data_IF_324704686964
#
_entry.id   IF_324704686964
#
_cell.length_a   1.000
_cell.length_b   1.000
_cell.length_c   1.000
_cell.angle_alpha   90.00
_cell.angle_beta   90.00
_cell.angle_gamma   90.00
#
_symmetry.space_group_name_H-M   'P 1'
#
loop_
_entity.id
_entity.type
_entity.pdbx_description
1 polymer ?
#
# COMPACT_ATOMS: atom_id res chain seq x y z
N UNK A 1 35.82 -3.75 0.46
CA UNK A 1 34.74 -2.67 0.91
C UNK A 1 34.37 -2.42 2.10
N UNK A 2 34.53 -1.09 2.53
CA UNK A 2 33.55 -1.04 3.74
C UNK A 2 32.63 -0.96 3.83
N UNK A 3 31.59 -0.65 4.93
CA UNK A 3 30.34 -0.40 4.95
C UNK A 3 29.86 1.20 4.07
N UNK A 4 30.58 2.09 4.70
CA UNK A 4 30.89 2.99 4.30
C UNK A 4 30.98 3.74 2.58
N UNK A 5 32.40 2.84 2.14
CA UNK A 5 32.33 2.96 0.59
C UNK A 5 31.19 2.23 0.21
N UNK A 6 30.60 1.57 0.25
CA UNK A 6 29.37 1.06 -0.55
C UNK A 6 28.16 1.60 -0.47
N UNK A 7 27.52 2.52 0.86
CA UNK A 7 26.77 3.52 1.22
C UNK A 7 27.15 4.98 -0.01
N UNK A 8 28.67 5.14 -0.24
CA UNK A 8 29.01 6.58 -1.33
C UNK A 8 28.63 5.33 -3.05
N UNK A 9 28.84 4.24 -3.61
CA UNK A 9 27.97 4.02 -4.82
C UNK A 9 27.10 4.49 -5.09
N UNK A 10 26.75 4.70 -6.61
CA UNK A 10 25.94 5.58 -7.29
C UNK A 10 24.51 3.90 -7.26
N UNK A 11 24.79 2.67 -7.31
CA UNK A 11 24.33 1.65 -6.89
C UNK A 11 23.24 1.60 -5.70
N UNK A 12 24.37 1.94 -4.38
CA UNK A 12 23.72 1.85 -3.42
C UNK A 12 22.63 2.85 -2.97
N UNK A 13 23.13 4.09 -3.51
CA UNK A 13 21.71 5.28 -3.78
C UNK A 13 20.96 4.85 -4.28
N UNK A 14 20.80 4.46 -5.38
CA UNK A 14 19.42 4.32 -6.36
C UNK A 14 19.01 2.95 -6.06
N UNK A 15 19.44 2.10 -5.35
CA UNK A 15 18.79 1.11 -4.64
C UNK A 15 18.03 1.70 -3.45
N UNK A 16 18.49 2.75 -2.65
CA UNK A 16 18.24 2.80 -1.45
C UNK A 16 16.89 3.71 -1.59
N UNK A 17 16.52 4.28 -2.53
CA UNK A 17 15.76 5.78 -3.51
C UNK A 17 14.37 4.60 -3.57
N UNK A 18 14.88 3.68 -4.57
CA UNK A 18 14.06 2.72 -4.86
C UNK A 18 13.26 1.86 -3.69
N UNK A 19 13.97 1.51 -2.63
CA UNK A 19 13.22 1.19 -1.91
C UNK A 19 12.81 1.71 -0.34
N UNK A 20 12.96 3.56 -1.00
CA UNK A 20 12.40 4.57 -0.16
C UNK A 20 10.74 4.77 -1.13
N UNK A 21 11.15 5.08 -2.12
CA UNK A 21 10.12 4.43 -3.15
C UNK A 21 8.77 3.53 -3.00
N UNK A 22 9.18 2.12 -3.04
CA UNK A 22 8.30 1.55 -2.78
C UNK A 22 7.87 0.78 -1.50
N UNK A 23 8.38 1.48 -0.61
CA UNK A 23 7.90 1.65 0.91
C UNK A 23 6.93 2.86 0.84
N UNK A 24 7.00 3.78 0.29
CA UNK A 24 5.70 4.74 0.83
C UNK A 24 4.89 4.42 -0.24
N UNK A 25 4.95 3.89 -1.52
CA UNK A 25 3.64 3.11 -2.75
C UNK A 25 3.37 1.75 -1.83
N UNK A 26 3.90 1.26 -0.95
CA UNK A 26 3.43 -0.02 0.41
C UNK A 26 2.53 0.34 1.25
N UNK A 27 3.18 1.70 1.62
CA UNK A 27 2.50 2.47 2.93
C UNK A 27 1.08 3.38 2.48
N UNK A 28 1.12 3.69 1.28
CA UNK A 28 -0.42 4.28 0.58
C UNK A 28 -0.70 3.05 1.07
N UNK A 29 -0.80 2.14 0.11
CA UNK A 29 -2.02 0.66 -0.40
C UNK A 29 -2.33 0.33 0.87
N UNK A 30 -1.74 0.08 1.81
CA UNK A 30 -2.15 -0.43 3.50
C UNK A 30 -2.80 0.65 3.84
N UNK A 31 -2.86 1.72 3.70
CA UNK A 31 -3.90 2.80 4.62
C UNK A 31 -4.55 2.83 3.77
N UNK A 32 -4.90 2.41 2.57
CA UNK A 32 -5.86 2.84 1.82
C UNK A 32 -7.35 1.01 2.52
N UNK A 33 -6.27 0.04 2.29
CA UNK A 33 -7.29 -1.11 3.05
C UNK A 33 -7.62 -0.83 4.50
N UNK A 34 -7.29 0.23 5.27
CA UNK A 34 -6.89 0.38 6.42
C UNK A 34 -8.37 1.14 6.81
N UNK A 35 -8.77 2.04 5.67
CA UNK A 35 -10.31 2.61 5.90
C UNK A 35 -11.42 2.37 5.16
N UNK A 36 -11.19 0.91 4.29
CA UNK A 36 -12.35 0.15 4.23
C UNK A 36 -13.44 -0.22 4.75
N UNK A 37 -13.17 -0.45 6.22
CA UNK A 37 -14.12 -1.12 7.30
C UNK A 37 -15.29 0.51 7.63
N UNK A 38 -14.29 1.40 7.72
CA UNK A 38 -14.92 2.87 8.19
C UNK A 38 -15.51 3.41 6.63
N UNK A 39 -15.43 3.44 5.65
CA UNK A 39 -16.35 3.39 4.33
C UNK A 39 -17.35 2.25 4.66
N UNK A 40 -17.07 1.36 4.85
CA UNK A 40 -18.27 0.04 4.82
C UNK A 40 -19.43 0.39 6.12
N UNK A 41 -18.94 0.66 7.46
CA UNK A 41 -19.78 1.21 8.34
C UNK A 41 -20.60 2.49 8.03
N UNK A 42 -20.14 3.58 6.83
CA UNK A 42 -20.69 4.60 6.76
C UNK A 42 -21.83 4.50 5.54
N UNK A 43 -21.67 3.48 4.86
CA UNK A 43 -23.00 2.48 3.92
C UNK A 43 -22.48 2.33 2.88
N UNK A 44 -20.97 2.95 2.34
CA UNK A 44 -20.48 3.02 0.91
C UNK A 44 -20.51 1.20 0.70
N UNK A 45 -20.93 1.11 -0.38
CA UNK A 45 -20.97 -0.29 -0.85
C UNK A 45 -19.53 -0.65 -2.00
N UNK A 46 -19.16 -1.85 -2.19
CA UNK A 46 -17.75 -2.36 -2.15
C UNK A 46 -17.11 -1.68 -3.80
N UNK A 47 -18.31 -1.62 -4.62
CA UNK A 47 -18.18 -0.98 -5.85
C UNK A 47 -17.11 0.95 -5.71
N UNK A 48 -18.24 1.88 -4.68
CA UNK A 48 -18.22 2.85 -4.30
C UNK A 48 -16.67 3.23 -3.41
N UNK A 49 -16.87 2.42 -2.75
CA UNK A 49 -14.90 1.90 -1.77
C UNK A 49 -13.85 1.99 -3.09
N UNK A 50 -14.23 0.62 -4.21
CA UNK A 50 -12.68 0.90 -4.87
C UNK A 50 -13.25 1.96 -5.43
N UNK A 51 -13.70 2.50 -6.70
CA UNK A 51 -13.34 3.57 -6.74
C UNK A 51 -12.68 4.98 -6.44
N UNK A 52 -13.46 5.15 -4.91
CA UNK A 52 -12.63 6.38 -3.93
C UNK A 52 -11.17 5.82 -3.90
N UNK A 53 -10.66 4.88 -3.60
CA UNK A 53 -9.98 4.42 -2.45
C UNK A 53 -8.46 4.20 -4.26
N UNK A 54 -9.26 4.03 -5.07
CA UNK A 54 -8.23 3.46 -6.26
C UNK A 54 -7.78 2.27 -5.88
N UNK A 55 -8.74 1.25 -5.67
CA UNK A 55 -8.16 -0.16 -5.63
C UNK A 55 -9.32 -0.96 -6.69
N UNK A 56 -8.80 -2.12 -6.89
CA UNK A 56 -9.73 -2.85 -8.18
C UNK A 56 -10.68 -3.35 -6.90
N UNK A 57 -12.24 -4.27 -7.74
CA UNK A 57 -13.72 -4.21 -6.74
C UNK A 57 -12.99 -5.96 -6.62
N UNK A 58 -12.04 -6.37 -6.46
CA UNK A 58 -11.75 -7.46 -5.88
C UNK A 58 -11.05 -7.81 -4.77
N UNK A 59 -10.38 -6.18 -5.07
CA UNK A 59 -9.45 -6.58 -3.87
C UNK A 59 -10.19 -5.74 -2.46
N UNK A 60 -11.09 -4.93 -3.06
CA UNK A 60 -12.16 -4.77 -1.65
C UNK A 60 -12.76 -5.91 -1.34
N UNK A 61 -13.42 -6.63 -2.01
CA UNK A 61 -13.83 -7.79 -1.70
C UNK A 61 -13.10 -8.90 -0.67
N UNK A 62 -12.24 -9.15 -1.41
CA UNK A 62 -11.06 -9.81 -0.60
C UNK A 62 -10.87 -9.46 0.70
N UNK A 63 -10.49 -8.46 0.86
CA UNK A 63 -10.33 -7.68 2.29
C UNK A 63 -11.48 -7.99 3.41
N UNK A 64 -12.58 -7.67 2.57
CA UNK A 64 -13.84 -8.21 3.33
C UNK A 64 -14.20 -8.95 3.57
N UNK A 65 -13.96 -10.07 2.82
CA UNK A 65 -13.99 -11.44 3.22
C UNK A 65 -13.46 -11.68 4.26
N UNK A 66 -11.82 -11.78 3.81
CA UNK A 66 -10.84 -12.16 5.31
C UNK A 66 -11.43 -11.23 6.79
N UNK A 67 -11.47 -10.64 6.97
CA UNK A 67 -12.33 -9.41 8.34
C UNK A 67 -13.33 -10.64 8.93
N UNK A 68 -14.51 -10.90 8.22
CA UNK A 68 -15.55 -12.34 8.56
C UNK A 68 -14.88 -13.43 9.00
N UNK A 69 -13.59 -13.68 8.65
CA UNK A 69 -13.14 -14.82 9.69
C UNK A 69 -12.67 -15.06 10.62
#
# INVERSE_FOLDING_TARGET
>A
MELQDLKQTRFYQEAFEQGIEQGIEQGINLQKLKIIPLLQDLGLTPKQISERLDLTLETVLNYLAQQQQ
#
